data_IF_207639797465
#
_entry.id   IF_207639797465
#
_cell.length_a   1.000
_cell.length_b   1.000
_cell.length_c   1.000
_cell.angle_alpha   90.00
_cell.angle_beta   90.00
_cell.angle_gamma   90.00
#
_symmetry.space_group_name_H-M   'P 1'
#
loop_
_entity.id
_entity.type
_entity.pdbx_description
1 polymer ?
#
# COMPACT_ATOMS: atom_id res chain seq x y z
N UNK A 1 -0.22 6.06 22.09
CA UNK A 1 -1.32 5.72 21.15
C UNK A 1 -2.32 5.42 21.40
N UNK A 2 -3.14 7.01 21.30
CA UNK A 2 -4.79 7.21 21.71
C UNK A 2 -5.70 6.22 20.89
N UNK A 3 -6.55 6.17 22.16
CA UNK A 3 -8.15 4.95 21.92
C UNK A 3 -8.81 5.43 20.11
N UNK A 4 -8.42 6.57 19.80
CA UNK A 4 -8.69 6.99 18.36
C UNK A 4 -8.38 6.35 17.17
N UNK A 5 -6.70 5.65 17.16
CA UNK A 5 -5.69 5.02 16.41
C UNK A 5 -7.04 3.54 16.27
N UNK A 6 -7.63 3.30 17.77
CA UNK A 6 -8.08 1.51 17.75
C UNK A 6 -9.64 1.50 17.10
N UNK A 7 -10.26 2.62 17.30
CA UNK A 7 -11.08 2.95 17.01
C UNK A 7 -11.51 3.18 15.25
N UNK A 8 -10.36 3.47 14.68
CA UNK A 8 -10.23 3.55 13.16
C UNK A 8 -9.45 2.60 12.76
N UNK A 9 -8.95 1.64 13.07
CA UNK A 9 -8.77 0.67 12.64
C UNK A 9 -10.54 -0.77 12.29
N UNK A 10 -10.91 -0.68 12.97
CA UNK A 10 -12.34 -1.71 13.41
C UNK A 10 -13.92 -1.20 12.41
N UNK A 11 -13.27 -0.30 11.90
CA UNK A 11 -14.66 0.42 11.11
C UNK A 11 -14.66 0.77 9.78
N UNK A 12 -13.45 0.95 9.26
CA UNK A 12 -13.00 0.94 7.88
C UNK A 12 -13.05 -0.22 6.47
N UNK A 13 -13.49 -1.68 7.04
CA UNK A 13 -13.40 -2.92 6.30
C UNK A 13 -15.03 -3.22 5.74
N UNK A 14 -16.32 -2.42 6.51
CA UNK A 14 -17.78 -2.37 6.26
C UNK A 14 -18.05 -1.98 4.73
N UNK A 15 -16.84 -1.10 3.71
CA UNK A 15 -16.40 -0.81 2.29
C UNK A 15 -15.82 -1.75 1.17
N UNK A 16 -15.52 -2.80 1.52
CA UNK A 16 -14.68 -3.55 0.91
C UNK A 16 -15.11 -4.16 -0.31
N UNK A 17 -16.44 -4.40 -0.56
CA UNK A 17 -17.21 -4.99 -1.76
C UNK A 17 -17.38 -3.78 -2.25
N UNK A 18 -17.66 -2.66 -2.16
CA UNK A 18 -17.56 -1.56 -2.78
C UNK A 18 -16.24 -0.87 -3.23
N UNK A 19 -15.43 -1.34 -2.55
CA UNK A 19 -14.27 -0.79 -3.12
C UNK A 19 -13.20 -1.58 -3.60
N UNK A 20 -13.95 -2.67 -4.07
CA UNK A 20 -13.50 -4.30 -4.62
C UNK A 20 -12.46 -3.61 -5.53
N UNK A 21 -13.41 -2.67 -6.53
CA UNK A 21 -12.87 -2.53 -8.31
C UNK A 21 -12.05 -1.62 -7.92
N UNK A 22 -11.81 -0.28 -6.75
CA UNK A 22 -10.25 0.14 -6.72
C UNK A 22 -9.04 -1.00 -6.06
N UNK A 23 -9.27 -1.58 -5.20
CA UNK A 23 -8.45 -2.62 -5.07
C UNK A 23 -8.10 -3.23 -6.49
N UNK A 24 -8.69 -3.86 -6.80
CA UNK A 24 -7.95 -4.36 -8.43
C UNK A 24 -7.51 -3.41 -9.07
N UNK A 25 -7.68 -2.67 -9.53
CA UNK A 25 -6.98 -1.42 -10.21
C UNK A 25 -5.22 -1.61 -9.11
N UNK A 26 -5.42 -0.47 -8.29
CA UNK A 26 -4.55 -0.68 -7.20
C UNK A 26 -3.58 -1.41 -7.62
N UNK A 27 -3.83 -3.11 -7.31
CA UNK A 27 -3.09 -4.05 -7.60
C UNK A 27 -2.63 -4.45 -8.93
N UNK A 28 -3.38 -4.16 -9.83
CA UNK A 28 -2.99 -4.32 -10.97
C UNK A 28 -1.82 -3.34 -11.57
N UNK A 29 -1.89 -2.13 -10.91
CA UNK A 29 -0.68 -0.96 -11.61
C UNK A 29 0.37 -1.66 -10.76
N UNK A 30 0.67 -2.07 -9.58
CA UNK A 30 1.36 -2.73 -8.67
C UNK A 30 2.14 -3.87 -9.25
N UNK A 31 0.85 -5.02 -9.64
CA UNK A 31 1.59 -5.98 -10.75
C UNK A 31 2.40 -5.74 -11.91
N UNK A 32 1.90 -4.61 -12.43
CA UNK A 32 2.62 -3.65 -13.44
C UNK A 32 4.08 -3.18 -13.22
N UNK A 33 3.98 -2.83 -12.20
CA UNK A 33 5.58 -2.06 -11.96
C UNK A 33 6.20 -2.64 -11.00
N UNK A 34 5.72 -4.43 -10.24
CA UNK A 34 6.24 -5.20 -9.85
C UNK A 34 7.20 -5.53 -10.99
N UNK A 35 6.22 -6.12 -12.31
CA UNK A 35 6.81 -7.29 -13.57
C UNK A 35 7.78 -6.14 -13.66
N UNK A 36 7.75 -4.72 -14.03
CA UNK A 36 8.49 -4.13 -14.87
C UNK A 36 10.26 -3.79 -14.15
N UNK A 37 9.97 -3.53 -12.74
CA UNK A 37 10.79 -3.98 -11.65
C UNK A 37 11.53 -4.62 -11.84
N UNK A 38 10.80 -5.82 -11.97
CA UNK A 38 11.61 -7.35 -11.82
C UNK A 38 12.45 -7.34 -12.96
N UNK A 39 12.05 -6.88 -14.19
CA UNK A 39 12.94 -6.86 -15.57
C UNK A 39 14.22 -6.35 -15.45
N UNK A 40 13.84 -4.99 -14.93
CA UNK A 40 15.19 -3.86 -14.39
C UNK A 40 16.16 -4.16 -13.22
N UNK A 41 15.68 -4.92 -12.37
CA UNK A 41 16.31 -5.42 -11.68
C UNK A 41 17.02 -6.72 -11.78
N UNK A 42 17.23 -7.92 -12.94
CA UNK A 42 17.14 -8.74 -13.73
C UNK A 42 18.65 -8.22 -14.58
N UNK A 43 18.53 -7.03 -15.39
CA UNK A 43 18.93 -6.32 -15.82
C UNK A 43 20.30 -5.78 -15.29
N UNK A 44 19.70 -5.11 -14.67
CA UNK A 44 20.93 -4.83 -13.40
C UNK A 44 21.87 -5.16 -12.39
N UNK A 45 20.92 -6.57 -12.34
CA UNK A 45 21.95 -7.97 -11.59
C UNK A 45 23.06 -8.48 -12.79
N UNK A 46 22.60 -8.93 -13.82
CA UNK A 46 23.28 -8.94 -15.01
C UNK A 46 25.08 -7.65 -15.15
N UNK A 47 24.71 -6.63 -14.86
CA UNK A 47 25.29 -5.18 -15.05
C UNK A 47 26.22 -5.21 -14.14
N UNK A 48 25.55 -5.85 -12.77
CA UNK A 48 26.54 -5.79 -11.52
C UNK A 48 27.39 -7.06 -11.33
N UNK A 49 26.93 -8.30 -12.13
CA UNK A 49 27.64 -9.31 -12.65
C UNK A 49 28.89 -9.07 -13.04
N UNK A 50 28.98 -8.15 -14.28
CA UNK A 50 30.00 -7.90 -14.30
C UNK A 50 31.12 -6.87 -13.73
N UNK A 51 30.17 -5.81 -12.97
CA UNK A 51 31.21 -5.36 -12.34
C UNK A 51 32.27 -5.79 -11.47
N UNK A 52 31.66 -6.73 -10.84
CA UNK A 52 31.94 -7.97 -9.52
C UNK A 52 32.89 -8.18 -10.16
N UNK A 53 32.92 -9.11 -11.60
CA UNK A 53 34.12 -9.72 -12.29
C UNK A 53 35.31 -8.90 -12.58
N UNK A 54 35.36 -7.79 -12.84
CA UNK A 54 36.13 -6.62 -12.86
C UNK A 54 36.86 -6.39 -12.00
N UNK A 55 36.47 -6.69 -10.73
CA UNK A 55 36.78 -6.22 -9.55
C UNK A 55 37.27 -7.25 -8.81
N UNK A 56 37.09 -8.30 -8.77
CA UNK A 56 37.60 -9.89 -8.65
C UNK A 56 38.95 -9.63 -9.83
N UNK A 57 38.73 -9.75 -10.94
CA UNK A 57 40.29 -9.89 -11.78
C UNK A 57 41.10 -8.80 -11.23
N UNK A 58 40.96 -7.72 -10.52
CA UNK A 58 42.07 -6.56 -10.60
C UNK A 58 42.27 -6.41 -8.93
N UNK A 59 41.21 -6.74 -7.76
CA UNK A 59 41.76 -6.68 -6.49
C UNK A 59 41.33 -8.16 -5.82
N UNK A 60 40.90 -8.85 -6.40
CA UNK A 60 40.28 -10.33 -5.71
C UNK A 60 39.32 -10.71 -5.04
N UNK A 61 38.96 -11.68 -4.29
CA UNK A 61 37.72 -12.24 -4.31
C UNK A 61 36.97 -11.34 -3.05
N UNK A 62 38.01 -10.79 -2.16
CA UNK A 62 37.79 -9.78 -0.92
C UNK A 62 37.25 -8.68 -1.34
N UNK A 63 38.18 -7.78 -2.30
CA UNK A 63 37.37 -6.68 -2.83
C UNK A 63 35.83 -6.66 -3.43
N UNK A 64 36.02 -7.95 -4.04
CA UNK A 64 34.62 -8.60 -4.43
C UNK A 64 33.22 -8.21 -3.95
N UNK A 65 33.20 -9.31 -2.66
CA UNK A 65 32.39 -8.87 -2.14
C UNK A 65 32.30 -7.92 -0.72
N UNK A 66 33.03 -6.97 -0.61
CA UNK A 66 32.83 -5.92 -0.32
C UNK A 66 31.73 -4.92 -1.49
N UNK A 67 32.42 -5.13 -2.68
CA UNK A 67 31.60 -4.04 -2.94
C UNK A 67 30.40 -4.62 -3.35
N UNK A 68 30.19 -6.25 -3.73
CA UNK A 68 28.72 -6.55 -4.00
C UNK A 68 27.73 -6.33 -2.52
N UNK A 69 28.28 -6.70 -1.64
CA UNK A 69 27.35 -6.21 -0.66
C UNK A 69 26.95 -4.49 -0.67
N UNK A 70 27.68 -3.44 -0.78
CA UNK A 70 27.95 -1.88 -0.67
C UNK A 70 26.47 -1.70 -2.04
N UNK A 71 26.27 -2.61 -2.74
CA UNK A 71 25.77 -2.44 -4.22
C UNK A 71 24.34 -2.68 -3.74
N UNK A 72 24.16 -3.98 -2.87
CA UNK A 72 23.94 -4.64 -2.82
C UNK A 72 22.57 -3.74 -1.96
N UNK A 73 23.37 -3.30 -0.65
CA UNK A 73 22.34 -2.39 0.16
C UNK A 73 22.10 -0.91 -0.36
N UNK A 74 22.43 -0.58 -1.33
CA UNK A 74 22.53 0.71 -2.29
C UNK A 74 20.85 0.25 -3.01
N UNK A 75 20.91 -0.80 -3.45
CA UNK A 75 20.00 -1.23 -4.58
C UNK A 75 18.38 -1.69 -3.50
N UNK A 76 18.73 -2.25 -2.47
CA UNK A 76 17.51 -2.24 -1.65
C UNK A 76 16.36 -1.07 -1.36
N UNK A 77 17.46 0.12 -0.55
CA UNK A 77 17.31 1.43 -0.18
C UNK A 77 16.66 1.98 -1.08
N UNK A 78 17.05 1.98 -2.54
CA UNK A 78 16.63 2.91 -3.89
C UNK A 78 15.43 1.76 -3.98
N UNK A 79 15.47 0.69 -4.18
CA UNK A 79 14.15 0.09 -4.56
C UNK A 79 12.63 0.05 -3.36
N UNK A 80 13.03 0.17 -1.95
CA UNK A 80 12.28 0.88 -1.21
C UNK A 80 12.17 1.84 -0.77
N UNK A 81 12.81 2.86 -1.85
CA UNK A 81 12.06 3.82 -1.91
C UNK A 81 11.34 4.26 -2.88
N UNK A 82 11.57 3.84 -4.12
CA UNK A 82 10.90 3.86 -5.48
C UNK A 82 9.39 2.75 -5.10
N UNK A 83 9.57 2.13 -4.08
CA UNK A 83 7.89 0.98 -3.54
C UNK A 83 7.20 2.03 -2.57
N UNK A 84 8.09 2.97 -1.85
CA UNK A 84 7.47 4.15 -0.88
C UNK A 84 6.93 5.01 -1.83
N UNK A 85 7.11 5.59 -2.51
CA UNK A 85 6.92 6.75 -3.43
C UNK A 85 5.90 6.19 -4.55
N UNK A 86 5.68 5.04 -4.60
CA UNK A 86 4.54 4.53 -5.44
C UNK A 86 3.39 4.10 -4.78
N UNK A 87 3.69 3.96 -3.85
CA UNK A 87 2.30 3.34 -2.50
C UNK A 87 1.56 4.89 -2.31
N UNK A 88 2.66 5.68 -2.28
CA UNK A 88 2.39 6.92 -1.26
C UNK A 88 1.34 8.12 -2.40
N UNK A 89 1.40 8.21 -3.81
CA UNK A 89 0.93 8.22 -4.99
C UNK A 89 -0.62 7.25 -5.37
N UNK A 90 -0.15 6.26 -5.21
CA UNK A 90 -1.55 5.42 -5.68
C UNK A 90 -2.30 5.40 -4.16
N UNK A 91 -2.13 5.77 -3.26
CA UNK A 91 -2.70 5.49 -1.88
C UNK A 91 -3.87 6.93 -2.16
N UNK A 92 -2.53 7.90 -2.23
CA UNK A 92 -3.15 9.37 -2.11
C UNK A 92 -4.19 9.71 -3.59
N UNK A 93 -4.16 8.80 -4.35
CA UNK A 93 -4.81 9.01 -5.60
C UNK A 93 -6.04 8.00 -4.69
N UNK A 94 -5.91 7.27 -5.20
CA UNK A 94 -7.23 5.72 -5.10
C UNK A 94 -8.28 5.81 -3.60
N UNK A 95 -7.37 6.25 -2.33
CA UNK A 95 -7.90 6.50 -1.19
C UNK A 95 -8.00 7.21 -0.18
N UNK A 96 -7.55 8.53 -1.02
CA UNK A 96 -6.98 9.71 -0.35
C UNK A 96 -6.30 9.75 0.96
N UNK A 97 -5.67 9.17 1.24
CA UNK A 97 -4.62 9.20 2.26
C UNK A 97 -2.90 9.58 1.58
N UNK A 98 -2.94 10.86 2.62
CA UNK A 98 -2.00 11.14 2.28
C UNK A 98 -0.58 11.49 2.99
N UNK A 99 0.31 10.35 2.89
CA UNK A 99 1.53 9.92 3.10
C UNK A 99 2.40 10.97 3.46
N UNK A 100 3.56 11.21 4.49
CA UNK A 100 4.09 12.24 4.30
C UNK A 100 5.56 11.81 3.60
N UNK A 101 5.70 12.72 2.59
CA UNK A 101 7.19 12.77 1.94
C UNK A 101 8.48 12.75 1.91
N UNK A 102 8.61 12.16 3.44
CA UNK A 102 10.07 12.52 4.16
C UNK A 102 10.92 11.02 3.69
N UNK A 103 11.85 11.13 3.72
CA UNK A 103 12.96 9.87 3.36
C UNK A 103 12.32 8.55 3.95
N UNK A 104 12.48 9.07 5.31
CA UNK A 104 11.99 7.97 6.21
C UNK A 104 10.96 7.13 6.06
N UNK A 105 10.08 8.01 6.08
CA UNK A 105 8.13 7.83 5.87
C UNK A 105 8.27 6.85 4.40
N UNK A 106 9.03 7.08 3.81
CA UNK A 106 8.95 6.33 2.40
C UNK A 106 9.85 5.32 2.25
N UNK A 107 11.10 4.77 2.93
CA UNK A 107 11.27 3.52 3.65
C UNK A 107 10.87 2.82 4.26
N UNK A 108 10.00 3.66 5.14
CA UNK A 108 9.33 2.89 5.86
C UNK A 108 8.13 1.94 5.31
N UNK A 109 7.19 3.18 4.42
CA UNK A 109 5.91 2.42 3.59
C UNK A 109 6.77 1.21 2.57
N UNK A 110 7.67 1.52 1.93
CA UNK A 110 8.50 0.50 1.06
C UNK A 110 8.91 -0.70 2.04
N UNK A 111 9.51 -0.49 2.77
CA UNK A 111 10.00 -1.74 3.77
C UNK A 111 8.68 -2.67 4.11
N UNK A 112 7.63 -1.78 4.90
CA UNK A 112 6.49 -2.28 5.51
C UNK A 112 5.40 -3.37 3.94
N UNK A 113 5.35 -2.53 2.93
CA UNK A 113 4.32 -2.58 1.71
C UNK A 113 5.03 -4.45 1.62
N UNK A 114 7.04 -3.49 0.98
CA UNK A 114 7.88 -4.99 0.72
C UNK A 114 7.90 -6.75 1.58
N UNK A 115 7.69 -6.55 2.77
CA UNK A 115 7.23 -7.11 3.70
C UNK A 115 6.43 -7.90 4.21
N UNK A 116 5.03 -7.14 3.33
CA UNK A 116 3.61 -7.50 3.02
C UNK A 116 3.51 -8.55 2.30
N UNK A 117 3.96 -7.88 0.87
CA UNK A 117 3.95 -8.54 -0.56
C UNK A 117 4.97 -9.91 -0.16
N UNK A 118 5.97 -9.56 0.62
CA UNK A 118 6.40 -11.45 0.37
C UNK A 118 5.61 -12.40 1.68
N UNK A 119 4.86 -12.27 2.54
CA UNK A 119 4.08 -12.77 3.70
C UNK A 119 2.94 -13.23 2.10
N UNK A 120 2.23 -12.47 1.45
CA UNK A 120 0.73 -12.62 0.87
C UNK A 120 1.42 -13.15 -0.23
N UNK A 121 2.86 -13.03 -0.91
CA UNK A 121 3.18 -14.00 -1.91
C UNK A 121 3.88 -14.90 -1.70
N UNK A 122 3.86 -15.36 -0.74
CA UNK A 122 4.41 -16.56 -0.25
C UNK A 122 3.92 -18.13 -1.07
N UNK A 123 2.56 -18.00 -0.79
CA UNK A 123 1.50 -18.66 -2.05
C UNK A 123 1.88 -19.32 -3.27
N UNK A 124 1.83 -18.29 -3.50
CA UNK A 124 2.67 -18.04 -5.39
C UNK A 124 4.01 -18.13 -5.79
N UNK A 125 4.84 -17.83 -4.87
CA UNK A 125 5.95 -18.82 -4.37
C UNK A 125 6.20 -20.07 -4.39
N UNK A 126 5.19 -20.48 -3.65
CA UNK A 126 4.80 -22.41 -3.54
C UNK A 126 4.49 -22.80 -4.79
N UNK A 127 3.74 -21.69 -5.27
CA UNK A 127 2.98 -22.69 -6.65
C UNK A 127 4.48 -22.92 -7.80
N UNK A 128 4.52 -21.74 -7.90
CA UNK A 128 6.24 -21.68 -9.15
C UNK A 128 7.42 -22.53 -8.70
N UNK A 129 7.51 -23.06 -7.04
CA UNK A 129 8.36 -24.08 -7.27
C UNK A 129 7.68 -25.31 -7.55
N UNK A 130 6.66 -25.75 -6.87
CA UNK A 130 5.68 -27.12 -7.20
C UNK A 130 5.72 -27.52 -8.12
N UNK A 131 5.28 -25.92 -9.42
CA UNK A 131 4.90 -26.79 -11.18
C UNK A 131 6.08 -25.82 -11.86
N UNK A 132 7.46 -25.52 -11.76
CA UNK A 132 8.48 -25.13 -12.24
C UNK A 132 8.16 -26.21 -13.26
N UNK A 133 8.59 -27.83 -13.15
CA UNK A 133 8.50 -28.80 -14.45
C UNK A 133 7.34 -28.28 -15.24
N UNK A 134 6.36 -28.06 -15.19
CA UNK A 134 5.03 -27.97 -16.53
C UNK A 134 4.97 -26.21 -16.33
N UNK A 135 5.29 -25.67 -17.39
CA UNK A 135 5.32 -24.62 -18.12
C UNK A 135 4.06 -24.00 -18.41
N UNK A 136 3.13 -25.10 -19.10
CA UNK A 136 1.75 -24.97 -19.51
C UNK A 136 1.01 -24.98 -17.93
N UNK A 137 1.10 -25.67 -17.02
CA UNK A 137 -0.15 -25.13 -16.40
C UNK A 137 0.23 -23.95 -15.25
N UNK A 138 1.64 -23.59 -15.02
CA UNK A 138 1.93 -22.28 -14.96
C UNK A 138 1.32 -20.73 -15.69
N UNK A 139 1.24 -21.39 -16.89
CA UNK A 139 0.69 -20.65 -17.89
C UNK A 139 -1.05 -20.37 -17.65
N UNK A 140 -1.63 -21.31 -17.26
CA UNK A 140 -2.99 -21.84 -17.16
C UNK A 140 -3.16 -21.06 -15.84
N UNK A 141 -2.47 -20.74 -14.46
CA UNK A 141 -2.46 -20.35 -13.07
C UNK A 141 -1.95 -18.70 -13.41
N UNK A 142 -1.92 -18.40 -14.22
CA UNK A 142 -1.66 -17.17 -14.32
C UNK A 142 -2.41 -15.77 -14.07
N UNK A 143 -3.22 -16.33 -15.33
CA UNK A 143 -4.62 -15.58 -15.30
C UNK A 143 -5.19 -15.32 -13.70
N UNK A 144 -5.81 -16.52 -12.92
CA UNK A 144 -6.33 -16.60 -11.49
C UNK A 144 -5.34 -15.87 -10.66
N UNK A 145 -3.82 -16.03 -11.00
CA UNK A 145 -2.94 -15.76 -10.10
C UNK A 145 -3.14 -14.15 -10.33
N UNK A 146 -2.89 -13.49 -11.37
CA UNK A 146 -3.11 -11.92 -11.45
C UNK A 146 -4.01 -11.39 -10.65
N UNK A 147 -5.42 -12.19 -11.08
CA UNK A 147 -7.30 -11.38 -10.44
C UNK A 147 -6.80 -11.41 -9.01
N UNK A 148 -6.70 -12.53 -8.40
CA UNK A 148 -6.10 -12.72 -7.18
C UNK A 148 -5.48 -11.69 -6.33
N UNK A 149 -3.99 -11.88 -6.36
CA UNK A 149 -2.73 -11.23 -6.47
C UNK A 149 -3.19 -9.61 -6.47
N UNK A 150 -3.92 -9.54 -7.66
CA UNK A 150 -4.07 -8.12 -7.47
C UNK A 150 -5.37 -7.04 -6.83
N UNK A 151 -5.71 -8.19 -6.00
CA UNK A 151 -6.85 -8.03 -4.83
C UNK A 151 -6.29 -7.80 -3.75
N UNK A 152 -5.60 -8.61 -3.41
CA UNK A 152 -4.22 -8.73 -2.42
C UNK A 152 -3.74 -8.03 -2.22
N UNK A 153 -2.82 -7.09 -3.34
CA UNK A 153 -1.82 -6.54 -3.01
C UNK A 153 -1.98 -4.98 -2.96
N UNK A 154 -3.28 -4.67 -3.96
CA UNK A 154 -4.26 -3.36 -3.40
C UNK A 154 -4.69 -3.14 -2.54
N UNK A 155 -5.22 -4.05 -1.53
CA UNK A 155 -5.59 -4.25 -0.23
C UNK A 155 -4.15 -4.07 0.60
N UNK A 156 -3.34 -4.14 0.77
CA UNK A 156 -1.82 -4.71 1.03
C UNK A 156 -1.51 -3.08 0.99
N UNK A 157 -1.45 -2.48 0.13
CA UNK A 157 -1.06 -0.58 -0.04
C UNK A 157 -1.74 -0.36 0.44
N UNK A 158 -2.99 -0.05 0.21
CA UNK A 158 -3.94 0.79 1.46
C UNK A 158 -3.74 0.35 2.23
N UNK A 159 -3.88 -1.00 2.85
CA UNK A 159 -3.62 -1.42 4.62
C UNK A 159 -1.96 -0.32 5.30
N UNK A 160 -1.18 -0.70 4.75
CA UNK A 160 0.65 0.27 4.49
C UNK A 160 0.01 1.73 4.73
N UNK A 161 -0.57 2.00 3.67
CA UNK A 161 -0.36 3.56 3.82
C UNK A 161 -1.17 4.23 4.96
N UNK A 162 -2.76 3.47 5.44
CA UNK A 162 -3.21 3.82 6.51
C UNK A 162 -2.02 3.77 7.80
N UNK A 163 -1.40 2.97 7.74
CA UNK A 163 -0.80 2.72 9.01
C UNK A 163 0.88 4.03 9.17
N UNK A 164 0.47 4.85 8.06
CA UNK A 164 1.59 6.16 8.17
C UNK A 164 1.07 7.09 7.62
N UNK A 165 -0.15 7.32 6.68
CA UNK A 165 -0.67 8.65 6.22
C UNK A 165 -1.88 9.04 7.04
N UNK A 166 -2.19 10.27 6.78
CA UNK A 166 -3.35 10.80 7.63
C UNK A 166 -4.50 10.69 6.79
N UNK A 167 -5.42 10.12 7.18
CA UNK A 167 -7.00 10.40 6.88
C UNK A 167 -7.47 11.50 6.62
N UNK A 168 -7.36 12.49 5.46
CA UNK A 168 -7.69 14.05 5.64
C UNK A 168 -9.54 14.04 6.08
N UNK A 169 -9.63 14.69 7.63
CA UNK A 169 -10.91 14.94 7.79
C UNK A 169 -11.63 16.03 7.05
N UNK A 170 -12.80 15.31 6.12
CA UNK A 170 -13.59 15.94 5.39
C UNK A 170 -14.02 17.21 6.22
N UNK A 171 -14.33 18.22 5.08
CA UNK A 171 -14.58 19.50 5.80
C UNK A 171 -15.58 19.57 6.68
N UNK A 172 -16.30 20.27 7.15
CA UNK A 172 -17.15 20.38 8.70
C UNK A 172 -18.56 20.33 7.72
N UNK A 173 -19.75 19.84 7.76
CA UNK A 173 -21.28 20.03 7.41
C UNK A 173 -21.74 20.81 8.13
N UNK A 174 -21.97 21.96 7.95
CA UNK A 174 -22.48 23.00 8.66
C UNK A 174 -23.60 23.00 9.47
N UNK A 175 -24.64 21.98 9.58
CA UNK A 175 -25.95 21.37 10.28
C UNK A 175 -26.20 20.06 10.10
N UNK A 176 -26.25 19.35 10.83
CA UNK A 176 -27.41 17.76 10.84
C UNK A 176 -28.71 18.09 11.32
N UNK A 177 -29.31 18.02 10.48
CA UNK A 177 -31.16 18.76 10.69
C UNK A 177 -31.32 17.89 12.24
N UNK A 178 -31.34 17.92 13.46
CA UNK A 178 -32.07 17.27 14.14
C UNK A 178 -31.98 15.60 14.43
N UNK A 179 -31.00 14.99 13.77
CA UNK A 179 -30.53 13.92 13.88
C UNK A 179 -29.44 13.29 13.50
N UNK A 180 -29.62 11.77 13.64
CA UNK A 180 -28.50 11.45 13.46
C UNK A 180 -27.81 11.28 12.12
N UNK A 181 -28.35 11.99 11.12
CA UNK A 181 -28.07 11.51 9.77
C UNK A 181 -27.32 12.93 9.57
N UNK A 182 -26.28 12.89 8.87
CA UNK A 182 -25.26 13.84 8.16
C UNK A 182 -24.97 13.28 6.63
N UNK A 183 -25.06 13.81 5.52
CA UNK A 183 -24.16 13.37 4.20
C UNK A 183 -23.02 13.55 4.36
N UNK A 184 -22.64 12.36 4.11
CA UNK A 184 -20.97 12.75 4.18
C UNK A 184 -20.26 13.70 3.14
N UNK A 185 -19.48 14.27 3.43
CA UNK A 185 -19.10 15.64 2.58
C UNK A 185 -18.73 15.27 1.22
N UNK A 186 -17.81 13.61 1.32
CA UNK A 186 -16.66 13.18 0.18
C UNK A 186 -17.76 12.55 -0.38
N UNK A 187 -19.14 11.61 -0.13
CA UNK A 187 -19.25 10.79 -1.14
C UNK A 187 -21.14 11.06 -0.96
N UNK A 188 -21.45 11.90 -0.32
CA UNK A 188 -23.10 12.72 -0.30
C UNK A 188 -23.93 11.63 -0.27
N UNK A 189 -23.99 10.33 0.50
CA UNK A 189 -24.52 9.26 1.04
C UNK A 189 -24.81 9.57 2.71
N UNK A 190 -26.32 10.08 2.80
CA UNK A 190 -26.46 9.93 4.32
C UNK A 190 -25.86 8.77 5.25
N UNK A 191 -25.40 9.15 6.23
CA UNK A 191 -24.67 8.17 7.45
C UNK A 191 -25.23 8.59 9.05
N UNK A 192 -25.00 7.40 9.48
CA UNK A 192 -25.73 6.93 10.72
C UNK A 192 -24.21 8.31 11.55
N UNK A 193 -24.31 9.12 11.96
CA UNK A 193 -23.36 9.53 12.77
C UNK A 193 -23.88 9.29 14.49
N UNK A 194 -22.56 8.57 15.02
CA UNK A 194 -22.55 8.39 16.09
C UNK A 194 -21.67 8.95 16.54
N UNK A 195 -22.46 10.31 17.70
CA UNK A 195 -21.97 11.18 18.32
C UNK A 195 -20.74 10.61 19.56
N UNK A 196 -19.59 10.88 19.56
CA UNK A 196 -18.35 11.09 20.81
C UNK A 196 -18.61 11.82 21.67
N UNK A 197 -19.10 12.30 22.68
CA UNK A 197 -19.20 13.35 23.42
C UNK A 197 -17.55 14.00 24.05
N UNK A 198 -17.43 15.11 23.32
CA UNK A 198 -16.66 15.93 24.04
C UNK A 198 -16.29 17.26 23.05
N UNK A 199 -16.83 18.40 22.96
CA UNK A 199 -16.90 20.11 22.62
C UNK A 199 -17.57 19.79 21.24
N UNK A 200 -17.96 21.37 20.91
CA UNK A 200 -19.04 21.69 19.93
C UNK A 200 -18.35 21.10 18.34
N UNK A 201 -17.73 20.07 18.41
CA UNK A 201 -17.56 19.82 17.00
C UNK A 201 -17.42 18.02 17.03
N UNK A 202 -18.19 17.31 16.83
CA UNK A 202 -18.13 15.85 16.53
C UNK A 202 -16.89 15.49 15.32
N UNK A 203 -16.50 14.57 14.68
CA UNK A 203 -15.54 14.00 13.92
C UNK A 203 -16.52 12.59 14.16
N UNK A 204 -17.06 12.19 12.78
CA UNK A 204 -17.62 11.13 12.82
C UNK A 204 -17.55 10.62 11.44
N UNK A 205 -16.97 8.98 11.06
CA UNK A 205 -17.07 8.15 10.11
C UNK A 205 -18.05 7.97 9.27
N UNK A 206 -17.74 8.64 7.58
CA UNK A 206 -18.89 7.77 6.97
C UNK A 206 -19.10 6.01 6.90
N UNK A 207 -20.72 5.57 7.30
CA UNK A 207 -20.78 4.25 7.17
C UNK A 207 -20.31 3.50 5.69
N UNK A 208 -20.83 4.13 4.84
CA UNK A 208 -20.20 3.98 3.48
C UNK A 208 -18.96 4.45 3.27
N UNK A 209 -18.51 5.43 2.76
CA UNK A 209 -16.84 5.54 2.43
C UNK A 209 -15.65 5.53 3.50
N UNK A 210 -16.24 5.42 4.97
CA UNK A 210 -15.24 5.19 6.02
C UNK A 210 -14.70 6.48 6.45
N UNK A 211 -14.76 7.64 5.49
CA UNK A 211 -14.10 8.93 5.53
C UNK A 211 -14.89 9.48 6.82
N UNK A 212 -13.50 10.00 7.49
CA UNK A 212 -13.90 10.85 8.71
C UNK A 212 -14.47 12.39 8.15
N UNK A 213 -15.59 12.90 8.68
CA UNK A 213 -15.62 14.45 8.81
C UNK A 213 -16.66 14.79 9.97
N UNK A 214 -16.36 15.79 9.92
CA UNK A 214 -16.40 16.97 11.37
C UNK A 214 -18.15 17.62 10.87
N UNK A 215 -19.04 17.56 12.04
CA UNK A 215 -20.56 18.08 12.04
C UNK A 215 -20.28 19.01 13.34
N UNK A 216 -20.95 20.49 13.47
CA UNK A 216 -21.40 21.00 14.49
C UNK A 216 -22.56 20.92 14.39
N UNK A 217 -23.03 20.74 15.75
CA UNK A 217 -24.34 21.12 16.27
C UNK A 217 -24.84 22.53 16.54
N UNK A 218 -25.82 23.06 15.53
CA UNK A 218 -26.42 23.95 15.35
C UNK A 218 -26.77 24.56 16.87
N UNK A 219 -26.39 25.92 17.90
CA UNK A 219 -27.34 26.68 18.79
C UNK A 219 -28.18 25.88 18.65
#
# INVERSE_FOLDING_TARGET
MSDQQEIAGAKTERGFVGDLPKYFVHGIIYSIIAAAAASILGALSAAFASVLAVVTGIGGDIAAWIVAIVLLVVLLVVTLLIIGIINSYLSATFWRISSPMNWKSLIGHGAAFAFAMLIFGLPAFIVDFVFQENPTLLVVLLIPRILIYSVIYGYTGRFVALGFGDVPVATSVSKAPAGLLAACPSCGIETLCRMYEEENMKVISCTNCGLPFEVSRPE
#
